data_IF_930745621155
#
_entry.id   IF_930745621155
#
_cell.length_a   1.000
_cell.length_b   1.000
_cell.length_c   1.000
_cell.angle_alpha   90.00
_cell.angle_beta   90.00
_cell.angle_gamma   90.00
#
_symmetry.space_group_name_H-M   'P 1'
#
loop_
_entity.id
_entity.type
_entity.pdbx_description
1 polymer ?
#
# COMPACT_ATOMS: atom_id res chain seq x y z
N UNK A 1 -39.50 26.05 24.39
CA UNK A 1 -38.56 25.28 24.73
C UNK A 1 -38.36 24.70 23.32
N UNK A 2 -36.76 24.92 22.51
CA UNK A 2 -36.59 24.28 21.39
C UNK A 2 -35.50 23.14 21.48
N UNK A 3 -35.50 22.09 21.37
CA UNK A 3 -34.57 20.97 21.03
C UNK A 3 -34.43 20.21 20.07
N UNK A 4 -33.97 20.92 18.71
CA UNK A 4 -34.21 20.57 17.51
C UNK A 4 -32.91 20.18 17.19
N UNK A 5 -32.60 18.88 17.43
CA UNK A 5 -31.27 18.41 17.58
C UNK A 5 -30.99 17.92 16.29
N UNK A 6 -29.59 19.15 15.86
CA UNK A 6 -28.94 19.04 14.96
C UNK A 6 -28.30 17.65 14.46
N UNK A 7 -29.19 17.01 13.45
CA UNK A 7 -28.55 15.90 13.10
C UNK A 7 -27.17 16.34 11.84
N UNK A 8 -26.18 16.63 12.05
CA UNK A 8 -25.06 16.73 11.25
C UNK A 8 -25.20 15.38 10.30
N UNK A 9 -25.90 15.00 9.31
CA UNK A 9 -25.34 14.13 8.84
C UNK A 9 -24.04 14.32 8.16
N UNK A 10 -23.24 13.97 8.71
CA UNK A 10 -21.59 14.11 7.94
C UNK A 10 -21.87 13.34 7.00
N UNK A 11 -22.11 13.83 5.58
CA UNK A 11 -22.29 13.29 3.89
C UNK A 11 -20.81 12.78 3.34
N UNK A 12 -19.92 13.40 4.44
CA UNK A 12 -18.39 13.61 3.80
C UNK A 12 -17.37 12.19 4.12
N UNK A 13 -17.93 11.54 4.94
CA UNK A 13 -17.45 10.29 5.91
C UNK A 13 -17.69 8.93 4.56
N UNK A 14 -18.25 8.75 3.57
CA UNK A 14 -18.71 8.07 2.45
C UNK A 14 -17.44 6.79 2.19
N UNK A 15 -17.45 5.42 2.70
CA UNK A 15 -16.34 5.11 2.26
C UNK A 15 -16.78 4.19 0.74
N UNK A 16 -15.95 4.53 0.66
CA UNK A 16 -16.23 4.41 -1.31
C UNK A 16 -14.66 3.39 -1.66
N UNK A 17 -15.70 2.28 -2.22
CA UNK A 17 -14.73 0.66 -2.26
C UNK A 17 -14.48 0.32 -3.79
N UNK A 18 -13.58 -0.31 -3.87
CA UNK A 18 -13.39 -0.86 -5.83
C UNK A 18 -13.73 -2.52 -5.26
N UNK A 19 -13.76 -2.67 -6.03
CA UNK A 19 -13.60 -4.62 -6.06
C UNK A 19 -12.96 -5.09 -7.53
N UNK A 20 -12.07 -5.49 -7.63
CA UNK A 20 -11.14 -5.64 -8.38
C UNK A 20 -11.23 -7.39 -8.53
N UNK A 21 -11.84 -8.03 -9.22
CA UNK A 21 -12.05 -9.83 -9.63
C UNK A 21 -10.87 -9.90 -10.78
N UNK A 22 -9.95 -10.43 -10.20
CA UNK A 22 -8.52 -11.19 -10.99
C UNK A 22 -8.92 -12.82 -11.40
N UNK A 23 -9.34 -13.08 -12.47
CA UNK A 23 -9.70 -14.66 -12.83
C UNK A 23 -9.97 -14.32 -14.39
N UNK A 24 -8.94 -15.38 -14.95
CA UNK A 24 -9.19 -15.81 -16.23
C UNK A 24 -10.74 -16.47 -16.87
N UNK A 25 -11.12 -17.29 -15.93
CA UNK A 25 -12.35 -17.61 -16.45
C UNK A 25 -13.32 -16.85 -16.43
N UNK A 26 -13.23 -15.69 -15.40
CA UNK A 26 -14.41 -14.65 -15.38
C UNK A 26 -14.36 -13.49 -16.67
N UNK A 27 -13.34 -13.86 -16.26
CA UNK A 27 -12.78 -12.50 -17.79
C UNK A 27 -13.58 -12.84 -19.23
N UNK A 28 -13.03 -14.20 -19.32
CA UNK A 28 -13.55 -14.90 -20.56
C UNK A 28 -14.88 -15.45 -20.94
N UNK A 29 -15.90 -14.86 -19.51
CA UNK A 29 -17.74 -15.47 -19.12
C UNK A 29 -17.70 -17.19 -19.48
N UNK A 30 -16.23 -17.66 -18.64
CA UNK A 30 -16.32 -18.93 -18.68
C UNK A 30 -16.96 -19.96 -17.31
N UNK A 31 -17.01 -18.56 -16.29
CA UNK A 31 -17.53 -18.77 -14.72
C UNK A 31 -18.18 -17.31 -14.22
N UNK A 32 -19.13 -17.67 -13.65
CA UNK A 32 -19.45 -16.35 -12.86
C UNK A 32 -19.01 -15.67 -11.75
N UNK A 33 -18.63 -14.72 -11.55
CA UNK A 33 -17.82 -13.65 -10.70
C UNK A 33 -18.68 -13.88 -9.16
N UNK A 34 -18.58 -15.15 -8.60
CA UNK A 34 -19.76 -15.08 -7.06
C UNK A 34 -18.80 -14.46 -5.74
N UNK A 35 -17.20 -14.50 -6.53
CA UNK A 35 -17.16 -13.87 -5.05
C UNK A 35 -16.85 -12.34 -5.18
N UNK A 36 -16.52 -11.61 -6.15
CA UNK A 36 -16.74 -10.04 -6.32
C UNK A 36 -18.01 -9.34 -6.15
N UNK A 37 -19.42 -10.27 -6.83
CA UNK A 37 -20.50 -9.72 -6.43
C UNK A 37 -20.93 -10.02 -5.06
N UNK A 38 -20.90 -11.20 -4.10
CA UNK A 38 -20.92 -11.05 -2.96
C UNK A 38 -20.00 -10.24 -1.84
N UNK A 39 -18.95 -10.32 -2.25
CA UNK A 39 -17.80 -9.07 -1.35
C UNK A 39 -18.77 -7.68 -1.34
N UNK A 40 -19.65 -7.20 -2.90
CA UNK A 40 -20.39 -6.04 -3.17
C UNK A 40 -21.35 -6.09 -1.86
N UNK A 41 -22.23 -7.21 -1.70
CA UNK A 41 -23.07 -7.44 -0.12
C UNK A 41 -22.55 -7.29 0.27
N UNK A 42 -21.58 -7.61 0.88
CA UNK A 42 -20.68 -7.48 2.05
C UNK A 42 -20.02 -6.40 2.68
N UNK A 43 -19.52 -5.39 1.18
CA UNK A 43 -19.27 -3.78 1.66
C UNK A 43 -20.81 -3.19 2.19
N UNK A 44 -21.71 -3.33 1.47
CA UNK A 44 -22.87 -2.52 1.14
C UNK A 44 -23.11 -2.65 2.43
N UNK A 45 -23.55 -4.17 3.39
CA UNK A 45 -24.26 -4.39 4.49
C UNK A 45 -23.39 -2.99 5.30
N UNK A 46 -24.70 -2.08 6.23
CA UNK A 46 -24.77 -1.31 7.47
C UNK A 46 -24.09 -1.93 8.85
N UNK A 47 -24.01 -3.39 8.84
CA UNK A 47 -23.74 -3.81 9.66
C UNK A 47 -22.60 -4.15 9.92
N UNK A 48 -22.05 -4.39 8.64
CA UNK A 48 -20.45 -4.62 8.68
C UNK A 48 -19.75 -3.72 8.08
N UNK A 49 -19.58 -3.37 7.09
CA UNK A 49 -18.53 -1.57 6.79
C UNK A 49 -19.65 -0.60 6.27
N UNK A 50 -20.97 -0.75 5.34
CA UNK A 50 -21.52 0.04 4.97
C UNK A 50 -21.06 1.09 3.99
N UNK A 51 -20.37 0.50 3.24
CA UNK A 51 -19.27 1.12 2.26
C UNK A 51 -20.31 1.44 0.92
N UNK A 52 -19.83 2.09 0.05
CA UNK A 52 -20.13 2.01 -1.49
C UNK A 52 -19.20 1.69 -1.82
N UNK A 53 -19.96 0.76 -3.22
CA UNK A 53 -19.28 0.01 -4.53
C UNK A 53 -19.01 1.65 -5.32
N UNK A 54 -17.37 2.32 -5.48
CA UNK A 54 -17.55 2.92 -6.62
C UNK A 54 -16.93 2.48 -7.83
N UNK A 55 -16.27 1.70 -7.70
CA UNK A 55 -15.85 0.87 -8.96
C UNK A 55 -15.66 -0.84 -9.13
N UNK A 56 -15.95 -1.33 -10.16
CA UNK A 56 -15.49 -2.61 -10.26
C UNK A 56 -15.47 -3.30 -11.52
N UNK A 57 -14.42 -3.93 -11.67
CA UNK A 57 -14.12 -4.34 -12.71
C UNK A 57 -13.37 -6.15 -12.60
N UNK A 58 -13.36 -6.76 -13.70
CA UNK A 58 -13.07 -8.27 -13.98
C UNK A 58 -12.32 -7.85 -14.77
N UNK A 59 -10.45 -8.38 -14.56
CA UNK A 59 -9.36 -8.68 -15.48
C UNK A 59 -9.23 -10.17 -15.11
N UNK A 60 -8.16 -10.41 -16.70
CA UNK A 60 -7.40 -11.69 -16.49
C UNK A 60 -6.24 -11.56 -15.74
N UNK A 61 -5.84 -12.68 -15.43
CA UNK A 61 -4.51 -13.01 -14.65
C UNK A 61 -3.19 -12.19 -15.20
N UNK A 62 -3.11 -10.93 -15.45
CA UNK A 62 -2.00 -10.43 -16.01
C UNK A 62 -1.41 -9.11 -15.49
N UNK A 63 -0.38 -9.40 -15.06
CA UNK A 63 -0.03 -8.36 -13.96
C UNK A 63 0.09 -6.88 -14.26
N UNK A 64 0.20 -6.34 -15.53
CA UNK A 64 -0.08 -4.69 -16.03
C UNK A 64 -1.27 -4.79 -16.12
N UNK A 65 -2.14 -5.65 -16.43
CA UNK A 65 -3.87 -4.94 -16.10
C UNK A 65 -4.34 -4.57 -14.83
N UNK A 66 -3.42 -5.82 -14.05
CA UNK A 66 -4.13 -5.29 -12.28
C UNK A 66 -3.22 -4.30 -11.68
N UNK A 67 -2.27 -4.11 -12.38
CA UNK A 67 -1.44 -2.57 -11.88
C UNK A 67 -2.22 -1.51 -12.44
N UNK A 68 -2.10 -1.48 -13.48
CA UNK A 68 -3.05 -0.21 -14.85
C UNK A 68 -4.33 0.20 -13.55
N UNK A 69 -5.28 -0.81 -13.63
CA UNK A 69 -6.34 -1.01 -12.49
C UNK A 69 -6.25 -0.21 -11.08
N UNK A 70 -4.98 -1.18 -10.55
CA UNK A 70 -4.93 -0.86 -9.41
C UNK A 70 -4.82 1.24 -8.90
N UNK A 71 -3.86 1.56 -10.06
CA UNK A 71 -3.15 2.77 -10.25
C UNK A 71 -3.91 3.53 -10.67
N UNK A 72 -5.38 3.61 -11.30
CA UNK A 72 -6.45 4.18 -11.94
C UNK A 72 -7.21 4.38 -10.81
N UNK A 73 -7.62 3.03 -9.79
CA UNK A 73 -8.52 3.54 -8.43
C UNK A 73 -7.92 4.07 -8.05
N UNK A 74 -6.67 4.27 -7.36
CA UNK A 74 -5.98 4.56 -6.26
C UNK A 74 -6.10 6.31 -6.60
N UNK A 75 -5.06 6.83 -7.51
CA UNK A 75 -4.81 7.78 -8.24
C UNK A 75 -5.64 8.77 -8.76
N UNK A 76 -6.68 8.58 -9.81
CA UNK A 76 -7.89 9.21 -10.68
C UNK A 76 -8.89 9.07 -9.83
N UNK A 77 -9.42 7.68 -9.22
CA UNK A 77 -10.84 8.05 -8.54
C UNK A 77 -10.53 7.73 -7.16
N UNK A 78 -9.34 7.59 -6.52
CA UNK A 78 -9.28 8.29 -4.90
C UNK A 78 -10.13 7.36 -4.09
N UNK A 79 -10.32 6.15 -4.49
CA UNK A 79 -10.72 4.88 -3.81
C UNK A 79 -10.05 5.30 -2.02
N UNK A 80 -11.08 4.80 -1.09
CA UNK A 80 -10.76 4.76 0.21
C UNK A 80 -10.12 3.14 0.36
N UNK A 81 -10.77 1.82 -0.26
CA UNK A 81 -10.28 0.57 -0.03
C UNK A 81 -10.56 0.06 -1.55
N UNK A 82 -9.77 -1.00 -1.56
CA UNK A 82 -9.88 -1.68 -2.99
C UNK A 82 -9.51 -3.15 -1.96
N UNK A 83 -10.60 -3.94 -2.88
CA UNK A 83 -10.72 -5.71 -2.28
C UNK A 83 -10.37 -6.04 -4.01
N UNK A 84 -9.42 -6.75 -3.99
CA UNK A 84 -9.08 -8.05 -5.05
C UNK A 84 -9.60 -9.17 -4.73
N UNK A 85 -9.48 -10.16 -5.44
CA UNK A 85 -10.41 -11.29 -5.16
C UNK A 85 -10.02 -12.12 -6.33
N UNK A 86 -8.79 -13.08 -6.25
CA UNK A 86 -8.24 -13.95 -7.61
C UNK A 86 -6.68 -13.72 -7.05
N UNK A 87 -5.91 -14.88 -8.20
CA UNK A 87 -5.00 -14.80 -8.51
C UNK A 87 -3.94 -14.48 -7.49
N UNK A 88 -4.24 -15.48 -6.25
CA UNK A 88 -3.03 -15.40 -5.01
C UNK A 88 -2.75 -16.81 -4.49
N UNK A 89 -3.01 -17.58 -5.31
CA UNK A 89 -2.57 -18.67 -4.27
C UNK A 89 -1.33 -19.49 -5.38
N UNK A 90 -1.30 -20.37 -5.41
CA UNK A 90 0.05 -20.92 -6.22
C UNK A 90 0.45 -21.23 -7.75
N UNK A 91 -0.66 -20.90 -8.35
CA UNK A 91 -0.44 -21.23 -9.85
C UNK A 91 0.03 -20.57 -10.11
N UNK A 92 0.54 -20.68 -11.98
CA UNK A 92 1.74 -20.38 -12.62
C UNK A 92 0.75 -18.73 -12.72
N UNK A 93 -0.25 -18.64 -13.08
CA UNK A 93 -0.82 -17.17 -13.24
C UNK A 93 -1.19 -16.47 -12.16
N UNK A 94 -1.39 -16.82 -11.24
CA UNK A 94 -1.58 -16.44 -9.84
C UNK A 94 -0.35 -14.72 -9.66
N UNK A 95 -0.64 -13.93 -10.23
CA UNK A 95 0.04 -12.85 -9.92
C UNK A 95 -0.28 -11.13 -9.45
N UNK A 96 -1.76 -11.44 -8.50
CA UNK A 96 -2.05 -10.18 -8.04
C UNK A 96 -1.60 -10.13 -7.08
N UNK A 97 -0.48 -10.52 -5.63
CA UNK A 97 0.32 -10.44 -4.86
C UNK A 97 1.37 -9.69 -5.45
N UNK A 98 1.75 -9.74 -6.62
CA UNK A 98 3.42 -9.37 -7.14
C UNK A 98 2.94 -7.82 -7.55
N UNK A 99 1.97 -7.69 -8.52
CA UNK A 99 0.72 -6.51 -9.07
C UNK A 99 0.70 -5.68 -7.99
N UNK A 100 0.20 -5.88 -7.01
CA UNK A 100 -0.08 -5.29 -5.29
C UNK A 100 1.15 -4.98 -4.88
N UNK A 101 2.60 -5.77 -4.97
CA UNK A 101 4.14 -5.30 -4.25
C UNK A 101 4.32 -3.90 -5.01
N UNK A 102 4.33 -3.98 -6.57
CA UNK A 102 4.63 -3.19 -7.56
C UNK A 102 3.82 -1.50 -7.48
N UNK A 103 2.56 -1.37 -6.71
CA UNK A 103 1.89 -0.33 -6.88
C UNK A 103 1.66 0.04 -5.26
N UNK A 104 2.06 -0.31 -4.32
CA UNK A 104 2.01 0.27 -3.00
C UNK A 104 3.03 0.93 -2.52
N UNK A 105 3.11 1.51 -1.71
CA UNK A 105 4.44 3.16 -1.08
C UNK A 105 4.33 2.01 0.27
N UNK A 106 3.35 1.60 0.96
CA UNK A 106 3.92 1.12 2.65
C UNK A 106 3.02 -0.01 2.03
N UNK A 107 3.55 -1.40 2.65
CA UNK A 107 3.20 -2.24 3.18
C UNK A 107 2.27 -2.42 4.28
N UNK A 108 1.21 -3.54 4.65
CA UNK A 108 0.35 -3.49 5.80
C UNK A 108 0.60 -4.92 6.13
N UNK A 109 1.48 -5.51 6.32
CA UNK A 109 1.72 -7.00 7.16
C UNK A 109 1.07 -7.48 7.97
N UNK A 110 0.99 -6.69 8.93
CA UNK A 110 -0.47 -7.05 9.79
C UNK A 110 -1.63 -7.44 9.50
N UNK A 111 -2.28 -7.18 8.29
CA UNK A 111 -3.71 -7.52 7.82
C UNK A 111 -3.58 -8.64 6.82
N UNK A 112 -2.40 -8.93 6.71
CA UNK A 112 -2.18 -10.56 5.62
C UNK A 112 -1.77 -11.45 6.48
N UNK A 113 -0.70 -11.11 7.42
CA UNK A 113 -1.06 -11.97 8.50
C UNK A 113 -2.45 -12.33 9.53
N UNK A 114 -3.01 -11.11 9.71
CA UNK A 114 -4.33 -11.38 10.45
C UNK A 114 -5.30 -12.78 9.07
N UNK A 115 -5.25 -12.30 7.96
CA UNK A 115 -5.97 -13.32 7.39
C UNK A 115 -5.24 -14.67 6.94
N UNK A 116 -4.12 -15.14 6.99
CA UNK A 116 -3.06 -16.03 7.18
C UNK A 116 -3.32 -17.22 7.98
N UNK A 117 -3.86 -16.53 9.33
CA UNK A 117 -3.77 -16.87 11.06
C UNK A 117 -5.17 -17.63 10.72
N UNK A 118 -6.15 -16.30 10.56
CA UNK A 118 -7.48 -16.78 10.72
C UNK A 118 -7.60 -18.22 9.74
N UNK A 119 -7.31 -17.96 8.21
CA UNK A 119 -7.11 -18.99 6.93
C UNK A 119 -6.63 -20.43 7.99
N UNK A 120 -5.43 -20.49 8.27
CA UNK A 120 -4.69 -21.59 9.16
C UNK A 120 -5.55 -22.53 10.19
N UNK A 121 -6.41 -21.74 10.93
CA UNK A 121 -7.37 -22.05 12.04
C UNK A 121 -8.37 -22.94 10.97
N UNK A 122 -8.69 -22.53 9.95
CA UNK A 122 -10.01 -23.15 9.21
C UNK A 122 -9.24 -24.55 8.55
N UNK A 123 -7.95 -24.45 7.78
CA UNK A 123 -7.53 -25.16 7.08
C UNK A 123 -5.77 -24.98 6.72
N UNK A 124 -5.25 -26.21 6.52
CA UNK A 124 -3.89 -26.21 6.54
C UNK A 124 -3.51 -25.83 5.24
N UNK A 125 -4.57 -25.59 4.45
CA UNK A 125 -4.41 -25.12 3.05
C UNK A 125 -4.51 -23.79 2.75
N UNK A 126 -4.69 -23.21 3.96
CA UNK A 126 -4.65 -21.87 4.07
C UNK A 126 -2.84 -20.92 3.89
N UNK A 127 -1.92 -21.59 4.22
CA UNK A 127 -0.80 -21.03 3.72
C UNK A 127 -0.32 -21.57 2.03
N UNK A 128 -1.43 -21.79 1.39
CA UNK A 128 -0.76 -21.54 -0.14
C UNK A 128 -1.38 -20.25 -0.77
N UNK A 129 -1.96 -19.68 0.36
CA UNK A 129 -2.41 -18.17 -0.03
C UNK A 129 -1.33 -17.12 0.06
N UNK A 130 -1.02 -16.35 -0.76
CA UNK A 130 0.36 -15.17 -1.01
C UNK A 130 -0.35 -13.79 -0.92
N UNK A 131 -1.35 -13.57 0.11
CA UNK A 131 -1.57 -12.33 -0.02
C UNK A 131 -0.68 -11.21 0.47
N UNK A 132 -1.17 -10.23 -0.45
CA UNK A 132 -0.29 -8.61 0.12
C UNK A 132 -1.20 -7.64 0.15
N UNK A 133 -1.07 -7.13 1.25
CA UNK A 133 -1.67 -5.85 1.95
C UNK A 133 -0.62 -4.73 2.08
N UNK A 134 -1.35 -3.48 1.61
CA UNK A 134 -0.21 -2.21 1.49
C UNK A 134 -1.30 -0.96 1.24
N UNK A 135 -0.57 0.66 1.26
CA UNK A 135 -1.33 1.44 1.07
C UNK A 135 -0.68 2.34 -0.37
N UNK A 136 -1.76 2.81 -1.09
CA UNK A 136 -0.82 3.59 -1.78
C UNK A 136 -2.17 5.33 -1.84
N UNK A 137 -1.05 6.17 -1.58
CA UNK A 137 -1.99 7.66 -1.31
C UNK A 137 -2.98 7.31 -0.19
N UNK A 138 -4.28 7.51 -0.01
CA UNK A 138 -5.26 7.38 0.25
C UNK A 138 -6.24 6.27 0.67
N UNK A 139 -5.27 5.36 -0.35
CA UNK A 139 -6.50 3.96 -0.51
C UNK A 139 -5.47 2.65 0.44
N UNK A 140 -6.52 1.84 1.15
CA UNK A 140 -5.75 0.39 1.77
C UNK A 140 -6.38 -0.07 0.26
N UNK A 141 -5.23 -1.04 -0.29
CA UNK A 141 -5.58 -2.08 -1.15
C UNK A 141 -5.41 -3.28 -0.11
N UNK A 142 -6.39 -4.69 -0.58
CA UNK A 142 -6.61 -5.83 0.14
C UNK A 142 -6.78 -7.04 -0.65
N UNK A 143 -5.32 -7.83 -0.82
CA UNK A 143 -6.34 -9.43 -1.82
C UNK A 143 -6.78 -10.29 -0.87
N UNK A 144 -7.59 -10.83 -1.60
CA UNK A 144 -8.16 -12.17 -1.09
C UNK A 144 -8.53 -12.80 -1.88
N UNK A 145 -8.41 -13.92 -1.31
CA UNK A 145 -8.64 -15.42 -2.31
C UNK A 145 -9.83 -15.28 -3.04
N UNK A 146 -9.57 -16.37 -4.23
CA UNK A 146 -10.61 -16.25 -5.56
C UNK A 146 -11.69 -16.58 -4.87
N UNK A 147 -11.89 -17.74 -4.53
CA UNK A 147 -13.80 -18.23 -3.64
C UNK A 147 -13.89 -17.34 -3.12
N UNK A 148 -15.45 -17.36 -3.44
CA UNK A 148 -16.80 -16.65 -2.43
C UNK A 148 -16.39 -17.34 -1.08
N UNK A 149 -16.29 -18.05 -0.35
CA UNK A 149 -15.72 -18.85 0.81
C UNK A 149 -14.38 -18.19 1.46
N UNK A 150 -13.82 -18.49 1.06
CA UNK A 150 -12.66 -17.66 1.66
C UNK A 150 -12.31 -16.53 1.18
N UNK A 151 -12.71 -15.71 0.96
CA UNK A 151 -12.77 -13.90 0.25
C UNK A 151 -13.76 -13.54 1.73
N UNK A 152 -14.85 -14.09 1.76
CA UNK A 152 -15.63 -13.95 3.08
C UNK A 152 -14.95 -13.98 4.06
N UNK A 153 -14.55 -15.13 4.18
CA UNK A 153 -13.93 -15.22 5.54
C UNK A 153 -12.86 -14.18 5.75
N UNK A 154 -11.81 -13.95 4.63
CA UNK A 154 -10.62 -13.44 4.94
C UNK A 154 -11.50 -12.09 5.45
N UNK A 155 -12.28 -10.96 4.63
CA UNK A 155 -12.83 -9.83 4.37
C UNK A 155 -13.30 -9.66 6.05
N UNK A 156 -14.11 -10.67 6.75
CA UNK A 156 -14.42 -10.57 8.02
C UNK A 156 -13.29 -11.01 8.94
N UNK A 157 -12.32 -11.52 8.91
CA UNK A 157 -11.13 -11.66 9.65
C UNK A 157 -10.53 -10.04 9.69
N UNK A 158 -10.40 -9.44 8.76
CA UNK A 158 -9.94 -8.15 9.15
C UNK A 158 -11.02 -6.55 9.04
N UNK A 159 -12.33 -7.19 8.90
CA UNK A 159 -12.70 -6.22 9.12
C UNK A 159 -13.33 -4.80 10.10
N UNK A 160 -13.13 -5.58 11.93
CA UNK A 160 -12.96 -4.81 12.64
C UNK A 160 -11.44 -3.91 12.81
N UNK A 161 -10.81 -4.00 11.52
CA UNK A 161 -9.62 -3.30 11.57
C UNK A 161 -9.64 -1.99 10.36
N UNK A 162 -10.98 -2.04 9.30
CA UNK A 162 -11.24 -1.44 8.37
C UNK A 162 -11.53 -0.20 8.60
N UNK A 163 -12.69 0.01 9.31
CA UNK A 163 -12.95 1.56 9.87
C UNK A 163 -11.68 2.38 10.26
N UNK A 164 -11.22 2.20 11.29
CA UNK A 164 -10.13 3.07 11.49
C UNK A 164 -9.09 3.07 10.95
N UNK A 165 -8.66 2.07 9.99
CA UNK A 165 -7.35 2.33 9.51
C UNK A 165 -7.82 3.04 8.10
N UNK A 166 -9.19 2.79 7.35
CA UNK A 166 -9.29 4.47 6.37
C UNK A 166 -9.71 5.16 6.98
N UNK A 167 -10.28 5.90 7.84
CA UNK A 167 -10.09 6.78 8.70
C UNK A 167 -8.70 7.52 8.89
N UNK A 168 -7.52 6.85 9.07
CA UNK A 168 -6.21 7.54 8.96
C UNK A 168 -5.75 7.52 7.86
N UNK A 169 -6.14 7.24 6.86
CA UNK A 169 -5.72 7.45 5.57
C UNK A 169 -6.15 8.62 4.91
N UNK A 170 -7.48 9.08 5.58
CA UNK A 170 -7.98 10.31 4.86
C UNK A 170 -7.40 11.42 5.41
N UNK A 171 -7.17 11.30 6.99
CA UNK A 171 -6.60 12.41 7.76
C UNK A 171 -5.13 12.52 8.01
N UNK A 172 -4.82 11.80 7.32
CA UNK A 172 -3.15 11.79 6.70
C UNK A 172 -2.81 12.99 5.62
N UNK A 173 -3.75 13.05 4.82
CA UNK A 173 -3.72 14.42 4.05
C UNK A 173 -4.37 15.66 4.07
N UNK A 174 -5.19 15.62 5.32
CA UNK A 174 -6.26 16.71 6.01
C UNK A 174 -4.85 17.91 6.59
N UNK A 175 -4.06 16.89 7.08
CA UNK A 175 -2.87 17.28 7.91
C UNK A 175 -1.88 18.41 6.79
N UNK A 176 -1.53 17.17 6.15
CA UNK A 176 -0.57 18.02 4.78
C UNK A 176 -0.84 19.38 3.84
N UNK A 177 -2.56 19.09 3.48
CA UNK A 177 -3.04 20.41 2.95
C UNK A 177 -3.03 21.13 3.65
N UNK A 178 -3.60 21.24 4.84
CA UNK A 178 -3.38 22.55 5.44
C UNK A 178 -2.14 23.06 5.82
N UNK A 179 -1.12 22.10 5.84
CA UNK A 179 -0.30 22.52 6.10
C UNK A 179 0.53 23.39 5.00
N UNK A 180 0.44 22.71 3.76
CA UNK A 180 0.49 23.10 2.52
C UNK A 180 0.13 24.59 1.84
N UNK A 181 -0.90 24.41 2.09
CA UNK A 181 -2.06 25.88 2.19
C UNK A 181 -1.51 26.43 2.76
N UNK A 182 -1.41 26.32 3.70
CA UNK A 182 -0.92 27.84 5.13
C UNK A 182 0.56 28.02 4.90
N UNK A 183 1.08 27.18 4.16
CA UNK A 183 2.06 28.03 3.17
C UNK A 183 2.50 28.47 2.10
N UNK A 184 1.61 28.20 1.36
CA UNK A 184 0.95 29.14 -0.06
C UNK A 184 0.45 30.73 0.45
N UNK A 185 -0.73 30.57 1.13
CA UNK A 185 -0.79 31.92 2.02
C UNK A 185 0.14 32.97 2.89
N UNK A 186 1.56 32.57 2.67
CA UNK A 186 2.08 33.26 3.39
C UNK A 186 2.57 34.19 2.08
N UNK A 187 2.97 35.48 2.80
CA UNK A 187 2.84 36.49 2.15
C UNK A 187 4.51 35.92 0.89
N UNK A 188 4.31 35.89 0.21
CA UNK A 188 5.65 35.80 -0.74
C UNK A 188 7.33 36.59 0.00
N UNK A 189 8.04 36.38 0.70
CA UNK A 189 9.39 36.73 0.85
C UNK A 189 9.56 38.24 -0.40
N UNK A 190 9.66 39.01 -0.52
CA UNK A 190 10.41 39.73 -1.72
C UNK A 190 12.04 39.50 -1.66
N UNK A 191 12.36 38.64 -2.32
CA UNK A 191 14.07 38.89 -2.34
C UNK A 191 14.05 40.08 -2.97
N UNK A 192 15.42 40.57 -2.42
CA UNK A 192 15.87 41.94 -2.34
C UNK A 192 16.67 41.28 -3.81
N UNK A 193 16.53 41.85 -5.03
CA UNK A 193 17.61 41.50 -6.08
C UNK A 193 18.87 42.15 -5.55
N UNK A 194 19.76 41.07 -6.29
CA UNK A 194 21.25 41.06 -6.40
C UNK A 194 21.77 42.24 -6.20
N UNK A 195 22.20 43.88 -5.58
CA UNK A 195 22.62 45.14 -5.99
C UNK A 195 23.88 44.56 -7.04
N UNK A 196 23.67 45.58 -8.00
CA UNK A 196 25.23 45.93 -9.20
C UNK A 196 26.28 46.41 -8.34
N UNK A 197 27.36 45.35 -8.87
CA UNK A 197 28.68 45.97 -8.20
C UNK A 197 29.02 47.10 -8.49
N UNK A 198 29.88 47.89 -7.82
CA UNK A 198 30.61 49.23 -8.15
C UNK A 198 31.77 48.68 -9.07
N UNK A 199 32.07 50.26 -9.62
CA UNK A 199 33.19 50.05 -10.62
C UNK A 199 34.26 49.85 -10.00
N UNK A 200 35.14 49.50 -11.41
CA UNK A 200 36.48 49.03 -11.23
C UNK A 200 37.61 50.02 -10.66
N UNK A 201 38.26 49.90 -9.40
CA UNK A 201 39.61 50.34 -9.17
C UNK A 201 41.08 49.95 -9.63
N UNK A 202 41.36 50.38 -10.56
CA UNK A 202 43.06 49.58 -10.87
C UNK A 202 43.95 50.25 -9.90
N UNK A 203 44.81 48.84 -9.37
CA UNK A 203 45.98 48.63 -8.75
C UNK A 203 46.79 47.29 -8.98
N UNK A 204 47.93 47.46 -9.81
CA UNK A 204 48.42 46.52 -9.88
C UNK A 204 49.67 46.22 -8.87
N UNK A 205 49.62 45.22 -8.47
CA UNK A 205 50.59 44.91 -7.61
C UNK A 205 51.12 43.28 -8.00
N UNK A 206 52.24 43.27 -8.13
CA UNK A 206 53.17 41.59 -8.27
C UNK A 206 52.43 40.36 -7.41
N UNK A 207 52.98 39.08 -8.49
CA UNK A 207 53.68 37.77 -7.64
C UNK A 207 53.75 37.43 -7.09
N UNK A 208 52.68 35.89 -6.86
CA UNK A 208 53.81 34.90 -6.72
C UNK A 208 52.50 33.77 -7.17
N UNK A 209 53.39 32.90 -7.74
CA UNK A 209 52.83 31.45 -7.72
C UNK A 209 53.52 30.25 -6.68
N UNK A 210 52.33 29.79 -5.97
CA UNK A 210 52.22 28.97 -4.93
C UNK A 210 51.50 27.42 -5.27
N UNK A 211 52.15 26.61 -5.93
CA UNK A 211 51.91 25.26 -6.13
C UNK A 211 51.01 24.68 -4.76
N UNK A 212 49.61 24.18 -5.22
CA UNK A 212 49.05 22.90 -4.36
C UNK A 212 48.96 21.99 -4.36
N UNK A 213 49.66 21.58 -4.29
CA UNK A 213 49.86 19.65 -4.36
C UNK A 213 48.35 18.76 -4.22
N UNK A 214 47.94 18.12 -4.80
CA UNK A 214 46.78 17.64 -5.13
C UNK A 214 47.12 16.28 -3.84
N UNK A 215 46.68 16.52 -2.50
CA UNK A 215 46.28 15.31 -1.81
C UNK A 215 44.81 13.92 -2.23
N UNK A 216 45.56 12.81 -2.54
CA UNK A 216 44.88 11.86 -2.54
C UNK A 216 44.69 11.91 -1.67
N UNK A 217 42.79 11.43 -1.96
CA UNK A 217 42.37 11.01 -0.42
C UNK A 217 42.03 9.19 -0.75
N UNK A 218 43.31 8.45 0.01
CA UNK A 218 43.10 7.29 -0.15
C UNK A 218 41.48 5.93 0.37
N UNK A 219 40.56 5.69 -0.20
CA UNK A 219 39.89 5.32 0.09
C UNK A 219 39.80 4.04 1.08
N UNK A 220 39.08 4.33 2.12
CA UNK A 220 39.19 2.84 3.26
C UNK A 220 38.07 2.07 2.93
N UNK A 221 38.51 0.68 2.34
CA UNK A 221 37.68 -0.60 2.26
C UNK A 221 37.26 -0.80 3.47
N UNK A 222 36.14 -0.84 3.23
CA UNK A 222 35.28 -1.65 4.86
C UNK A 222 35.65 -3.50 4.63
N UNK A 223 36.04 -3.88 5.42
CA UNK A 223 36.26 -5.32 5.43
C UNK A 223 34.82 -5.70 5.82
N UNK A 224 34.06 -6.45 5.19
CA UNK A 224 33.16 -7.26 5.58
C UNK A 224 33.91 -8.76 6.21
N UNK A 225 33.76 -8.57 7.47
CA UNK A 225 33.60 -10.42 8.33
C UNK A 225 32.50 -11.17 7.84
N UNK A 226 32.64 -12.20 7.38
CA UNK A 226 30.97 -13.36 7.46
C UNK A 226 30.86 -13.04 9.56
N UNK A 227 29.72 -13.31 9.38
CA UNK A 227 28.82 -13.78 11.19
C UNK A 227 28.83 -15.04 10.95
N UNK A 228 29.14 -15.62 12.07
CA UNK A 228 29.13 -17.18 12.06
C UNK A 228 28.15 -17.84 12.11
N UNK A 229 28.24 -18.91 10.61
CA UNK A 229 27.22 -19.61 10.09
C UNK A 229 26.54 -20.79 11.64
N UNK A 230 25.73 -20.64 12.11
CA UNK A 230 24.87 -21.73 12.87
C UNK A 230 25.59 -23.33 12.58
N UNK A 231 25.82 -24.09 13.11
CA UNK A 231 26.31 -25.48 13.06
C UNK A 231 25.26 -26.33 12.65
N UNK A 232 25.34 -27.52 12.17
CA UNK A 232 24.13 -27.92 11.49
C UNK A 232 23.25 -29.14 12.78
N UNK A 233 22.17 -29.33 12.98
CA UNK A 233 21.50 -29.98 14.25
C UNK A 233 21.98 -31.22 13.49
N UNK A 234 22.12 -32.09 15.20
CA UNK A 234 22.15 -33.59 14.65
C UNK A 234 20.91 -34.09 14.46
N UNK A 235 20.96 -35.69 13.92
CA UNK A 235 19.86 -36.25 13.78
C UNK A 235 18.95 -36.80 15.09
N UNK A 236 19.97 -36.80 16.23
CA UNK A 236 18.70 -36.78 17.48
C UNK A 236 17.76 -35.16 17.90
N UNK A 237 18.10 -34.11 17.25
CA UNK A 237 17.30 -32.93 17.31
C UNK A 237 16.51 -32.72 16.50
N UNK A 238 16.55 -33.37 14.85
CA UNK A 238 15.78 -33.62 14.25
C UNK A 238 14.35 -34.35 14.33
N UNK A 239 14.61 -35.20 15.26
CA UNK A 239 13.75 -36.60 15.46
C UNK A 239 12.42 -36.31 16.57
N UNK A 240 13.19 -35.46 17.45
CA UNK A 240 11.92 -34.65 18.38
C UNK A 240 11.09 -33.60 17.81
N UNK A 241 11.32 -32.81 17.18
CA UNK A 241 10.51 -32.03 15.77
C UNK A 241 9.51 -32.50 15.44
N UNK A 242 9.57 -33.89 15.32
CA UNK A 242 8.75 -34.60 13.95
C UNK A 242 7.42 -35.65 15.02
N UNK A 243 7.79 -34.97 16.45
CA UNK A 243 6.51 -35.15 17.68
C UNK A 243 5.84 -34.56 18.05
N UNK A 244 6.26 -33.30 17.35
CA UNK A 244 5.41 -32.11 18.53
C UNK A 244 4.17 -31.72 16.94
#
# INVERSE_FOLDING_TARGET
MASDGMILTNHDHQIRVGILTVSDSCFRNLAEDRSGINLKDLVHDPSLLGGIISAYKIVPDEIDEIKETLVDWCDEKELNLILTTGGTGFAPRDVTPEATREVIEREAPGMALAMLMGSLNVTPLGMLSRPVCGIRGKTLIINLPGSKKGSQECFQFILPALPHAIDLLRDAIVKVKEVHDALEDLPSLHHPSPLHPPPAHTSRQKTRVCSVRKRTRKRRTVVWHPQRTAAPLTSQQLLLLLRA
#
